data_IF_474253523147
#
_entry.id   IF_474253523147
#
_cell.length_a   1.000
_cell.length_b   1.000
_cell.length_c   1.000
_cell.angle_alpha   90.00
_cell.angle_beta   90.00
_cell.angle_gamma   90.00
#
_symmetry.space_group_name_H-M   'P 1'
#
loop_
_entity.id
_entity.type
_entity.pdbx_description
1 polymer ?
#
# COMPACT_ATOMS: atom_id res chain seq x y z
N UNK A 1 64.17 -11.10 -47.55
CA UNK A 1 63.81 -9.43 -47.98
C UNK A 1 62.84 -9.78 -47.98
N UNK A 2 61.76 -9.81 -46.73
CA UNK A 2 61.72 -9.06 -45.62
C UNK A 2 60.33 -9.07 -44.92
N UNK A 3 59.43 -9.90 -44.73
CA UNK A 3 57.83 -9.64 -44.12
C UNK A 3 56.84 -8.55 -44.71
N UNK A 4 55.84 -8.78 -45.00
CA UNK A 4 54.62 -9.33 -44.14
C UNK A 4 53.75 -8.31 -43.60
N UNK A 5 52.66 -8.12 -44.19
CA UNK A 5 51.04 -8.01 -43.46
C UNK A 5 50.82 -6.68 -42.73
N UNK A 6 50.31 -6.07 -43.79
CA UNK A 6 49.26 -4.75 -43.03
C UNK A 6 48.20 -4.41 -43.74
N UNK A 7 46.70 -5.09 -43.63
CA UNK A 7 45.66 -4.13 -44.35
C UNK A 7 44.60 -5.35 -44.60
N UNK A 8 44.12 -5.44 -43.57
CA UNK A 8 42.93 -6.82 -43.74
C UNK A 8 42.45 -6.12 -41.72
N UNK A 9 41.13 -4.57 -41.77
CA UNK A 9 41.04 -4.26 -41.06
C UNK A 9 39.78 -3.10 -41.51
N UNK A 10 38.98 -3.17 -42.50
CA UNK A 10 37.98 -2.39 -43.52
C UNK A 10 37.06 -2.90 -43.57
N UNK A 11 36.26 -3.43 -42.99
CA UNK A 11 34.68 -4.00 -42.86
C UNK A 11 34.51 -4.86 -41.85
N UNK A 12 33.50 -4.34 -40.62
CA UNK A 12 33.00 -4.72 -39.89
C UNK A 12 32.77 -3.88 -38.80
N UNK A 13 33.34 -2.46 -39.00
CA UNK A 13 32.35 -1.54 -37.47
C UNK A 13 31.90 -0.57 -37.90
N UNK A 14 30.86 -0.99 -38.73
CA UNK A 14 29.32 0.01 -38.66
C UNK A 14 27.87 -0.75 -38.77
N UNK A 15 27.88 -2.24 -38.37
CA UNK A 15 26.91 -2.56 -38.16
C UNK A 15 26.33 -2.68 -36.77
N UNK A 16 27.26 -2.59 -35.50
CA UNK A 16 26.64 -2.75 -34.02
C UNK A 16 26.12 -1.16 -33.47
N UNK A 17 26.16 -0.09 -34.29
CA UNK A 17 25.32 1.05 -33.95
C UNK A 17 23.68 0.92 -34.09
N UNK A 18 23.28 -0.28 -33.64
CA UNK A 18 21.75 -0.08 -33.37
C UNK A 18 21.50 -0.23 -32.03
N UNK A 19 22.29 0.72 -31.34
CA UNK A 19 22.15 0.85 -29.84
C UNK A 19 20.42 0.92 -29.62
N UNK A 20 19.56 0.48 -29.16
CA UNK A 20 18.51 -0.18 -29.10
C UNK A 20 18.11 1.19 -27.86
N UNK A 21 17.72 2.25 -28.87
CA UNK A 21 16.74 3.29 -28.61
C UNK A 21 15.57 2.62 -28.36
N UNK A 22 15.25 2.00 -27.01
CA UNK A 22 13.77 1.83 -26.38
C UNK A 22 13.59 3.65 -26.33
N UNK A 23 12.56 3.78 -27.01
CA UNK A 23 11.36 5.22 -27.43
C UNK A 23 11.02 4.41 -26.22
N UNK A 24 11.24 4.57 -24.97
CA UNK A 24 9.97 5.58 -23.64
C UNK A 24 9.31 5.48 -24.45
N UNK A 25 8.15 5.06 -24.90
CA UNK A 25 6.98 5.50 -24.83
C UNK A 25 6.36 6.58 -24.05
N UNK A 26 6.57 7.41 -23.61
CA UNK A 26 6.33 8.36 -22.49
C UNK A 26 5.00 8.36 -23.01
N UNK A 27 3.70 7.34 -22.55
CA UNK A 27 2.47 6.98 -22.45
C UNK A 27 1.86 7.99 -21.07
N UNK A 28 2.37 8.35 -20.74
CA UNK A 28 2.22 9.74 -19.03
C UNK A 28 1.91 8.61 -17.76
N UNK A 29 2.05 6.99 -18.09
CA UNK A 29 1.70 6.27 -16.94
C UNK A 29 3.34 6.47 -15.93
N UNK A 30 2.73 6.43 -14.54
CA UNK A 30 3.78 6.12 -13.85
C UNK A 30 3.62 4.61 -13.38
N UNK A 31 4.73 3.99 -13.69
CA UNK A 31 4.03 2.56 -13.05
C UNK A 31 5.23 2.18 -11.92
N UNK A 32 4.85 1.57 -10.94
CA UNK A 32 5.68 1.00 -9.80
C UNK A 32 5.66 -0.46 -9.61
N UNK A 33 6.42 -1.17 -9.86
CA UNK A 33 6.72 -2.51 -9.70
C UNK A 33 6.79 -3.16 -8.08
N UNK A 34 5.99 -4.21 -7.82
CA UNK A 34 5.20 -4.64 -6.99
C UNK A 34 6.76 -6.23 -6.70
N UNK A 35 6.79 -6.02 -5.30
CA UNK A 35 7.59 -7.16 -4.77
C UNK A 35 6.48 -8.09 -4.34
N UNK A 36 7.07 -9.33 -4.55
CA UNK A 36 5.59 -10.05 -3.61
C UNK A 36 6.21 -11.30 -2.28
N UNK A 37 5.73 -10.87 -1.44
CA UNK A 37 6.40 -11.81 -0.31
C UNK A 37 5.95 -12.95 -0.40
N UNK A 38 6.70 -14.26 -0.06
CA UNK A 38 6.25 -15.48 0.04
C UNK A 38 6.13 -15.94 1.49
N UNK A 39 4.88 -16.65 0.98
CA UNK A 39 4.16 -16.53 2.62
C UNK A 39 5.01 -17.92 3.39
N UNK A 40 5.92 -17.27 4.54
CA UNK A 40 6.36 -18.36 5.32
C UNK A 40 5.72 -18.70 6.61
N UNK A 41 5.73 -20.39 6.55
CA UNK A 41 5.61 -20.95 8.38
C UNK A 41 5.30 -19.93 9.10
N UNK A 42 6.69 -19.16 9.41
CA UNK A 42 6.56 -18.12 10.47
C UNK A 42 5.43 -16.84 10.53
N UNK A 43 5.04 -16.37 9.01
CA UNK A 43 4.01 -15.35 9.42
C UNK A 43 2.86 -16.15 9.42
N UNK A 44 2.58 -17.53 8.78
CA UNK A 44 1.37 -18.22 8.95
C UNK A 44 1.00 -18.46 10.82
N UNK A 45 2.36 -18.62 11.70
CA UNK A 45 2.50 -18.89 12.80
C UNK A 45 2.22 -17.55 13.10
N UNK A 46 2.46 -16.48 13.07
CA UNK A 46 2.26 -15.17 13.62
C UNK A 46 0.81 -14.29 13.28
N UNK A 47 0.17 -14.94 12.39
CA UNK A 47 -1.49 -14.73 11.78
C UNK A 47 -2.52 -15.65 12.96
N UNK A 48 -1.45 -16.62 13.08
CA UNK A 48 -2.76 -17.58 13.98
C UNK A 48 -2.42 -17.05 15.64
N UNK A 49 -0.99 -16.70 16.15
CA UNK A 49 -1.38 -16.50 17.28
C UNK A 49 -1.65 -14.92 17.43
N UNK A 50 -1.69 -14.38 16.80
CA UNK A 50 -2.63 -12.97 16.45
C UNK A 50 -4.23 -13.30 16.91
N UNK A 51 -5.12 -14.23 15.77
CA UNK A 51 -5.77 -14.68 15.85
C UNK A 51 -6.65 -14.81 16.97
N UNK A 52 -5.63 -15.67 17.79
CA UNK A 52 -6.15 -16.20 19.29
C UNK A 52 -6.35 -15.18 20.08
N UNK A 53 -4.97 -14.27 20.41
CA UNK A 53 -5.07 -13.17 20.90
C UNK A 53 -6.21 -12.02 21.02
N UNK A 54 -6.66 -11.94 19.51
CA UNK A 54 -8.49 -11.42 19.30
C UNK A 54 -8.79 -11.94 19.69
N UNK A 55 -9.37 -13.24 19.84
CA UNK A 55 -10.32 -14.23 20.71
C UNK A 55 -10.45 -14.46 22.39
N UNK A 56 -9.18 -14.15 22.67
CA UNK A 56 -9.03 -14.21 24.16
C UNK A 56 -9.57 -12.73 24.67
N UNK A 57 -9.16 -11.86 23.83
CA UNK A 57 -9.61 -10.03 24.08
C UNK A 57 -11.03 -9.44 23.29
N UNK A 58 -11.44 -10.37 22.66
CA UNK A 58 -13.02 -10.12 22.44
C UNK A 58 -13.66 -11.27 23.59
N UNK A 59 -13.35 -12.26 24.02
CA UNK A 59 -13.77 -13.25 25.23
C UNK A 59 -13.79 -12.13 26.55
N UNK A 60 -12.70 -11.69 26.89
CA UNK A 60 -12.70 -10.63 28.00
C UNK A 60 -13.49 -9.60 28.03
N UNK A 61 -13.78 -8.60 26.88
CA UNK A 61 -14.71 -7.31 26.62
C UNK A 61 -15.47 -7.85 26.87
N UNK A 62 -16.13 -9.33 26.44
CA UNK A 62 -18.00 -9.96 26.71
C UNK A 62 -18.03 -9.63 27.74
N UNK A 63 -16.57 -10.65 28.65
CA UNK A 63 -17.23 -10.95 30.22
C UNK A 63 -17.38 -9.64 30.65
N UNK A 64 -16.40 -8.54 30.46
CA UNK A 64 -16.77 -7.12 31.10
C UNK A 64 -17.83 -6.43 30.85
N UNK A 65 -18.42 -6.76 29.95
CA UNK A 65 -19.74 -6.47 29.44
C UNK A 65 -20.81 -6.97 29.96
N UNK A 66 -20.89 -8.58 30.46
CA UNK A 66 -21.39 -9.21 31.28
C UNK A 66 -21.58 -8.66 32.38
N UNK A 67 -20.46 -8.02 32.93
CA UNK A 67 -20.80 -7.57 34.32
C UNK A 67 -21.08 -6.31 34.34
N UNK A 68 -21.46 -5.40 32.97
CA UNK A 68 -22.12 -4.29 33.29
C UNK A 68 -23.68 -3.72 32.79
N UNK A 69 -24.02 -5.26 32.16
CA UNK A 69 -25.75 -4.70 31.51
C UNK A 69 -26.60 -4.75 32.73
N UNK A 70 -26.42 -3.78 33.88
CA UNK A 70 -27.32 -3.50 35.03
C UNK A 70 -28.13 -1.98 34.75
N UNK A 71 -27.54 -1.08 33.33
CA UNK A 71 -27.79 0.35 33.49
C UNK A 71 -27.96 0.30 31.24
N UNK A 72 -28.75 0.35 31.16
CA UNK A 72 -29.53 1.19 30.11
C UNK A 72 -28.74 1.49 29.37
N UNK A 73 -28.83 0.95 27.76
CA UNK A 73 -29.00 1.33 26.26
C UNK A 73 -27.84 2.69 25.83
N UNK A 74 -27.34 2.08 25.04
CA UNK A 74 -26.89 2.85 23.87
C UNK A 74 -26.58 2.19 22.62
N UNK A 75 -27.58 2.59 21.11
CA UNK A 75 -27.14 1.65 20.72
C UNK A 75 -25.94 2.52 19.45
N UNK A 76 -25.03 1.80 18.45
CA UNK A 76 -24.24 2.26 17.67
C UNK A 76 -22.51 1.97 18.01
N UNK A 77 -22.20 0.57 17.28
CA UNK A 77 -20.72 0.46 17.11
C UNK A 77 -20.79 -0.18 15.94
N UNK A 78 -20.81 0.89 14.57
CA UNK A 78 -19.83 0.08 13.30
C UNK A 78 -18.85 -0.28 13.56
N UNK A 79 -18.97 -1.59 14.18
CA UNK A 79 -17.14 -2.09 14.20
C UNK A 79 -16.77 -2.46 12.51
N UNK A 80 -15.56 -1.65 11.69
CA UNK A 80 -14.96 -2.13 10.65
C UNK A 80 -13.78 -2.36 11.31
N UNK A 81 -13.74 -2.54 12.03
CA UNK A 81 -12.05 -3.37 12.19
C UNK A 81 -11.86 -4.77 11.46
N UNK A 82 -11.63 -4.97 10.49
CA UNK A 82 -11.17 -6.21 10.04
C UNK A 82 -9.57 -5.37 9.03
N UNK A 83 -8.64 -5.60 9.33
CA UNK A 83 -7.18 -5.68 8.57
C UNK A 83 -6.71 -6.57 9.09
N UNK A 84 -5.64 -7.27 8.38
CA UNK A 84 -5.02 -8.21 8.87
C UNK A 84 -3.49 -8.37 7.28
N UNK A 85 -2.69 -7.48 8.41
CA UNK A 85 -1.47 -7.63 7.06
C UNK A 85 -0.60 -8.47 6.86
N UNK A 86 -0.48 -9.39 8.15
CA UNK A 86 0.03 -11.00 8.02
C UNK A 86 0.09 -11.64 6.58
N UNK A 87 -1.03 -11.61 5.83
CA UNK A 87 -1.45 -12.14 4.59
C UNK A 87 -0.76 -11.30 3.62
N UNK A 88 -0.87 -9.79 3.75
CA UNK A 88 0.02 -9.30 2.90
C UNK A 88 1.38 -9.64 1.50
N UNK A 89 0.54 -9.48 0.80
CA UNK A 89 1.67 -10.14 -0.43
C UNK A 89 2.33 -9.42 -1.06
N UNK A 90 2.30 -8.35 -1.15
CA UNK A 90 2.44 -7.10 -2.11
C UNK A 90 3.08 -5.67 -1.65
N UNK A 91 4.09 -5.07 -1.80
CA UNK A 91 4.76 -4.01 -1.54
C UNK A 91 5.43 -3.47 -2.70
N UNK A 92 5.49 -1.95 -2.53
CA UNK A 92 6.76 -1.75 -3.38
C UNK A 92 7.70 -0.41 -2.45
N UNK A 93 8.23 0.58 -3.33
CA UNK A 93 8.60 1.58 -2.54
C UNK A 93 8.90 2.71 -2.88
N UNK A 94 8.44 3.60 -1.71
CA UNK A 94 8.50 5.15 -2.17
C UNK A 94 10.09 5.72 -1.18
N UNK A 95 10.17 7.46 -1.69
CA UNK A 95 10.95 7.98 -1.00
C UNK A 95 10.24 8.85 0.04
N UNK A 96 10.64 9.13 1.25
CA UNK A 96 9.86 10.52 1.81
C UNK A 96 11.38 11.54 2.35
N UNK A 97 11.02 12.66 2.19
CA UNK A 97 12.35 13.87 2.29
C UNK A 97 13.02 14.24 0.98
N UNK A 98 14.30 15.29 1.63
CA UNK A 98 14.92 15.62 0.48
C UNK A 98 16.23 15.52 1.22
N UNK A 99 17.30 14.89 0.89
CA UNK A 99 17.28 13.58 -0.09
C UNK A 99 16.19 12.57 0.36
N UNK A 100 15.94 11.85 -1.09
CA UNK A 100 14.38 11.19 -0.23
C UNK A 100 15.21 9.89 0.61
N UNK A 101 14.56 9.47 1.66
CA UNK A 101 15.04 8.48 2.30
C UNK A 101 13.95 7.14 2.21
N UNK A 102 14.27 5.85 1.86
CA UNK A 102 13.25 5.36 1.20
C UNK A 102 12.61 4.12 2.10
N UNK A 103 11.13 3.74 1.75
CA UNK A 103 10.60 2.98 2.49
C UNK A 103 9.48 1.86 1.59
N UNK A 104 9.49 0.58 2.23
CA UNK A 104 8.75 -0.36 1.35
C UNK A 104 7.41 0.08 1.94
N UNK A 105 6.73 0.20 1.19
CA UNK A 105 5.07 0.04 1.88
C UNK A 105 4.11 -1.05 0.62
N UNK A 106 3.02 -1.55 1.47
CA UNK A 106 1.94 -1.72 1.40
C UNK A 106 1.12 -0.73 0.60
N UNK A 107 0.79 -0.29 -0.72
CA UNK A 107 -0.36 -0.02 -1.63
C UNK A 107 -1.51 -0.01 -1.20
N UNK A 108 -2.65 0.40 -0.06
CA UNK A 108 -3.37 -0.09 0.79
C UNK A 108 -4.80 0.64 0.42
N UNK A 109 -5.52 -0.17 -0.42
CA UNK A 109 -6.62 0.86 -0.95
C UNK A 109 -8.17 0.72 0.38
N UNK A 110 -7.72 -0.27 1.63
CA UNK A 110 -8.51 -0.22 2.51
C UNK A 110 -8.41 1.01 3.39
N UNK A 111 -7.30 1.54 3.73
CA UNK A 111 -6.83 2.99 4.25
C UNK A 111 -6.17 4.31 3.24
N UNK A 112 -6.23 5.47 4.29
CA UNK A 112 -6.24 6.28 3.74
C UNK A 112 -5.00 7.40 4.22
N UNK A 113 -4.68 6.76 5.15
CA UNK A 113 -3.14 7.73 5.59
C UNK A 113 -1.82 6.81 5.49
N UNK A 114 -1.09 7.71 5.28
CA UNK A 114 0.61 7.46 4.95
C UNK A 114 1.32 7.42 5.94
N UNK A 115 2.12 6.43 6.30
CA UNK A 115 2.28 6.02 7.88
C UNK A 115 4.12 5.61 7.44
N UNK A 116 4.80 5.71 8.03
CA UNK A 116 6.67 5.29 8.10
C UNK A 116 6.89 5.28 10.00
N UNK A 117 7.48 4.34 10.04
CA UNK A 117 8.19 4.53 11.20
C UNK A 117 9.49 5.44 11.37
N UNK A 118 9.19 6.24 12.74
CA UNK A 118 9.65 7.38 13.41
C UNK A 118 11.10 6.85 13.87
N UNK A 119 12.48 7.76 13.36
CA UNK A 119 13.40 7.63 14.27
C UNK A 119 13.34 7.96 15.98
N UNK A 120 11.94 8.46 16.42
CA UNK A 120 11.37 8.39 17.35
C UNK A 120 10.69 7.51 18.43
N UNK A 121 10.86 6.00 16.93
CA UNK A 121 10.26 4.88 18.07
C UNK A 121 11.07 4.23 18.88
N UNK A 122 11.08 4.03 19.95
CA UNK A 122 12.24 4.00 21.08
C UNK A 122 12.07 2.24 21.35
N UNK A 123 10.84 1.89 21.59
CA UNK A 123 10.28 1.04 22.71
C UNK A 123 9.53 -0.31 22.11
N UNK A 124 9.28 0.23 20.44
CA UNK A 124 8.60 -0.91 19.84
C UNK A 124 9.68 -1.73 18.82
N UNK A 125 9.64 -3.24 19.80
CA UNK A 125 10.80 -4.14 18.67
C UNK A 125 11.02 -3.79 16.91
N UNK A 126 8.99 -3.91 16.39
CA UNK A 126 9.34 -4.03 14.82
C UNK A 126 10.28 -2.75 14.22
N UNK A 127 10.49 -1.00 15.06
CA UNK A 127 10.96 -0.74 15.17
C UNK A 127 12.51 -0.48 14.73
N UNK A 128 13.34 -1.65 15.20
CA UNK A 128 14.43 -1.91 15.03
C UNK A 128 14.80 -2.78 13.82
N UNK A 129 13.64 -3.53 13.33
CA UNK A 129 13.72 -4.05 12.56
C UNK A 129 13.71 -3.35 11.01
N UNK A 130 12.80 -2.26 10.70
CA UNK A 130 12.61 -1.41 9.84
C UNK A 130 12.82 -0.19 9.61
N UNK A 131 13.10 -0.08 8.27
CA UNK A 131 13.88 1.36 8.16
C UNK A 131 12.64 2.29 9.00
N UNK A 132 13.40 3.94 9.54
CA UNK A 132 13.09 4.89 9.85
C UNK A 132 13.40 6.50 9.81
N UNK A 133 12.33 6.86 9.38
CA UNK A 133 12.17 8.46 8.95
C UNK A 133 12.49 9.43 10.08
N UNK A 134 14.08 10.23 9.38
CA UNK A 134 14.65 11.03 10.60
C UNK A 134 14.34 12.49 9.24
N UNK A 135 13.38 12.89 10.23
CA UNK A 135 13.19 14.31 9.88
C UNK A 135 14.32 15.85 10.00
N UNK A 136 15.31 15.04 10.76
CA UNK A 136 16.78 16.08 10.41
C UNK A 136 17.46 16.23 9.16
N UNK A 137 17.41 14.87 9.05
CA UNK A 137 17.93 14.41 7.78
C UNK A 137 17.10 14.98 6.00
N UNK A 138 16.16 15.53 6.23
CA UNK A 138 15.18 16.21 5.43
C UNK A 138 15.60 17.69 5.77
N UNK A 139 15.79 17.88 4.26
CA UNK A 139 15.63 19.70 3.70
C UNK A 139 13.84 20.37 3.53
N UNK A 140 12.96 19.44 2.93
CA UNK A 140 11.68 19.62 2.79
C UNK A 140 10.76 19.47 4.25
N UNK A 141 11.35 18.72 5.32
CA UNK A 141 10.77 18.84 6.35
C UNK A 141 9.90 19.76 7.10
N UNK A 142 8.92 19.73 7.53
CA UNK A 142 7.98 20.88 8.36
C UNK A 142 7.21 19.91 9.23
N UNK A 143 7.30 20.46 10.20
CA UNK A 143 7.01 19.98 11.35
C UNK A 143 5.29 20.01 11.49
N UNK A 144 4.48 19.67 11.93
CA UNK A 144 3.14 19.25 12.48
C UNK A 144 2.92 19.29 13.89
N UNK A 145 3.12 17.77 14.06
CA UNK A 145 3.36 17.17 15.85
C UNK A 145 2.01 16.81 16.40
N UNK A 146 0.96 16.81 15.52
CA UNK A 146 -0.81 16.50 15.75
C UNK A 146 -1.10 14.79 16.16
N UNK A 147 -1.04 14.40 17.11
CA UNK A 147 -0.87 13.28 17.85
C UNK A 147 -2.14 12.54 16.44
N UNK A 148 -1.42 11.22 16.24
CA UNK A 148 -2.52 10.23 15.29
C UNK A 148 -1.78 8.99 16.14
N UNK A 149 -2.93 8.05 15.94
CA UNK A 149 -3.27 6.62 16.32
C UNK A 149 -4.16 6.15 15.28
N UNK A 150 -3.77 4.85 14.96
CA UNK A 150 -4.86 3.85 14.04
C UNK A 150 -4.49 2.69 14.35
N UNK A 151 -5.83 1.93 14.74
CA UNK A 151 -6.24 0.65 14.67
C UNK A 151 -6.28 -0.10 13.77
N UNK A 152 -5.57 -1.25 13.60
CA UNK A 152 -5.62 -2.49 12.73
C UNK A 152 -6.23 -3.47 13.11
N UNK A 153 -6.99 -4.41 12.27
CA UNK A 153 -7.53 -5.99 13.01
C UNK A 153 -6.65 -6.56 13.87
N UNK A 154 -5.07 -6.73 13.71
CA UNK A 154 -4.56 -7.52 14.66
C UNK A 154 -3.06 -6.54 15.21
N UNK A 155 -3.27 -5.50 14.44
CA UNK A 155 -2.08 -4.10 15.14
C UNK A 155 -2.96 -3.31 15.46
N UNK A 156 -1.69 -2.30 15.78
CA UNK A 156 -2.15 -0.53 16.03
C UNK A 156 -0.73 0.12 15.95
N UNK A 157 -0.84 1.15 15.67
CA UNK A 157 0.49 2.00 15.51
C UNK A 157 -0.18 3.50 16.20
N UNK A 158 0.68 4.23 17.11
CA UNK A 158 0.62 5.31 17.37
C UNK A 158 1.91 6.53 17.25
N UNK A 159 1.45 7.95 16.90
CA UNK A 159 2.64 8.34 16.24
C UNK A 159 2.13 10.03 16.37
N UNK A 160 3.13 10.82 15.48
CA UNK A 160 2.27 12.64 15.23
C UNK A 160 2.51 12.20 13.83
N UNK A 161 1.91 13.37 13.04
CA UNK A 161 1.62 13.61 11.83
C UNK A 161 3.18 14.77 11.61
N UNK A 162 3.43 14.59 10.63
CA UNK A 162 4.49 15.18 9.88
C UNK A 162 4.07 15.84 8.41
N UNK A 163 5.06 16.67 7.81
CA UNK A 163 4.84 16.85 7.04
C UNK A 163 6.24 16.94 5.52
N UNK A 164 6.29 16.78 4.49
CA UNK A 164 7.69 16.48 3.74
C UNK A 164 6.86 16.21 2.37
N UNK A 165 8.16 15.81 1.26
CA UNK A 165 7.73 15.48 -0.27
C UNK A 165 7.50 13.78 -0.39
N UNK A 166 6.62 13.33 -0.80
CA UNK A 166 6.94 11.80 -0.85
C UNK A 166 6.75 11.66 -2.61
N UNK A 167 8.14 11.09 -2.77
CA UNK A 167 8.52 10.38 -3.84
C UNK A 167 7.91 8.88 -4.04
N UNK A 168 7.35 8.64 -5.20
CA UNK A 168 6.42 7.37 -5.49
C UNK A 168 6.49 7.39 -7.10
N UNK A 169 7.89 6.34 -7.32
CA UNK A 169 8.53 6.48 -8.59
C UNK A 169 9.03 7.14 -9.07
N UNK A 170 8.45 8.30 -10.21
CA UNK A 170 9.22 9.44 -10.73
C UNK A 170 8.43 10.56 -9.93
N UNK A 171 7.51 10.34 -9.60
CA UNK A 171 6.20 11.33 -8.56
C UNK A 171 6.69 12.01 -7.65
N UNK A 172 6.48 13.37 -7.83
CA UNK A 172 7.16 13.89 -6.17
C UNK A 172 5.53 14.59 -5.90
N UNK A 173 5.34 14.17 -5.06
CA UNK A 173 3.67 14.98 -3.97
C UNK A 173 4.45 15.71 -2.87
N UNK A 174 4.63 17.10 -3.52
CA UNK A 174 5.02 17.71 -2.36
C UNK A 174 3.85 17.97 -0.78
N UNK A 175 4.51 18.67 0.07
CA UNK A 175 3.98 18.68 1.73
C UNK A 175 3.30 17.61 1.60
N UNK A 176 3.28 16.53 1.84
CA UNK A 176 2.25 15.70 2.12
C UNK A 176 2.07 15.46 3.53
N UNK A 177 1.44 15.50 3.96
CA UNK A 177 1.11 14.80 5.71
C UNK A 177 0.75 13.25 5.78
N UNK A 178 2.11 12.61 6.65
CA UNK A 178 2.03 11.21 7.14
C UNK A 178 2.35 11.24 8.69
N UNK A 179 1.98 10.09 9.25
CA UNK A 179 2.43 9.91 10.05
C UNK A 179 3.68 9.25 10.99
N UNK A 180 4.04 9.83 11.63
CA UNK A 180 5.68 9.47 12.12
C UNK A 180 5.12 8.34 13.07
N UNK A 181 5.14 7.19 13.32
CA UNK A 181 4.97 5.98 13.93
C UNK A 181 6.16 5.87 14.96
N UNK A 182 5.82 6.10 16.50
CA UNK A 182 6.23 6.18 17.90
C UNK A 182 6.34 4.79 18.56
N UNK A 183 5.14 4.10 18.03
CA UNK A 183 4.81 3.15 18.79
C UNK A 183 4.13 1.70 17.65
N UNK A 184 4.81 0.97 17.28
CA UNK A 184 3.74 -0.26 16.68
C UNK A 184 3.55 -1.72 17.37
N UNK A 185 2.71 -1.42 18.49
CA UNK A 185 2.16 -2.72 18.94
C UNK A 185 1.95 -4.03 18.06
N UNK A 186 2.12 -4.78 18.64
CA UNK A 186 1.43 -6.01 17.96
C UNK A 186 2.43 -6.98 17.18
N UNK A 187 2.52 -8.48 17.31
CA UNK A 187 3.37 -9.31 16.47
C UNK A 187 3.47 -9.07 15.13
N UNK A 188 1.65 -8.87 14.44
CA UNK A 188 2.00 -8.16 13.06
C UNK A 188 2.84 -7.12 12.23
N UNK A 189 3.65 -6.85 12.66
CA UNK A 189 4.47 -5.76 12.68
C UNK A 189 6.20 -6.49 12.54
N UNK A 190 6.15 -7.17 13.65
CA UNK A 190 7.75 -7.85 13.73
C UNK A 190 7.98 -8.66 12.73
N UNK A 191 6.69 -9.18 12.30
CA UNK A 191 6.66 -10.56 10.94
C UNK A 191 6.97 -9.99 9.72
N UNK A 192 6.43 -8.79 9.50
CA UNK A 192 6.08 -7.71 8.31
C UNK A 192 7.30 -7.96 7.23
N UNK A 193 7.54 -7.62 6.19
CA UNK A 193 8.89 -7.53 5.07
C UNK A 193 8.59 -5.88 4.56
N UNK A 194 7.69 -5.22 4.87
CA UNK A 194 7.19 -3.93 4.46
C UNK A 194 7.61 -2.80 5.92
N UNK A 195 7.62 -1.95 5.70
CA UNK A 195 7.95 -0.44 6.42
C UNK A 195 6.89 0.40 7.28
N UNK A 196 5.89 0.23 6.25
CA UNK A 196 4.80 1.12 6.42
C UNK A 196 3.37 0.94 5.14
N UNK A 197 2.70 1.68 5.46
CA UNK A 197 0.98 2.07 4.94
C UNK A 197 1.14 3.05 3.96
N UNK A 198 0.84 3.16 2.18
CA UNK A 198 0.41 3.90 1.88
C UNK A 198 -0.93 4.15 1.36
N UNK A 199 -1.82 4.46 2.21
CA UNK A 199 -3.07 4.41 1.86
C UNK A 199 -3.64 5.28 0.51
N UNK A 200 -4.53 4.51 0.16
CA UNK A 200 -5.15 4.82 -1.41
C UNK A 200 -6.63 4.75 -1.29
N UNK A 201 -7.51 4.90 -0.21
CA UNK A 201 -8.75 5.26 -0.24
C UNK A 201 -8.88 6.53 0.07
N UNK A 202 -10.53 6.85 0.35
CA UNK A 202 -10.68 8.07 0.45
C UNK A 202 -10.17 8.93 1.34
N UNK A 203 -10.64 10.19 1.60
CA UNK A 203 -10.06 11.39 2.76
C UNK A 203 -11.08 11.32 3.71
N UNK A 204 -12.04 10.54 3.50
CA UNK A 204 -13.74 10.49 4.88
C UNK A 204 -12.88 9.45 5.85
N UNK A 205 -11.91 8.48 5.25
CA UNK A 205 -11.56 7.32 6.78
C UNK A 205 -10.33 7.50 6.70
N UNK A 206 -9.39 8.78 6.98
CA UNK A 206 -8.22 9.57 6.65
C UNK A 206 -8.33 9.82 7.85
N UNK A 207 -7.44 9.31 9.25
CA UNK A 207 -7.43 9.78 10.47
C UNK A 207 -6.69 11.34 10.53
N UNK A 208 -7.44 12.35 11.47
CA UNK A 208 -7.06 13.16 11.40
C UNK A 208 -7.37 14.24 10.44
N UNK A 209 -8.07 14.12 9.55
CA UNK A 209 -8.75 14.25 7.96
C UNK A 209 -7.18 14.59 6.96
N UNK A 210 -6.34 13.64 7.39
CA UNK A 210 -5.30 14.02 5.91
C UNK A 210 -5.21 13.71 4.77
N UNK A 211 -5.05 14.86 4.24
CA UNK A 211 -5.33 14.40 2.75
C UNK A 211 -4.36 12.87 1.61
N UNK A 212 -4.83 12.75 1.59
CA UNK A 212 -4.62 10.91 1.26
C UNK A 212 -3.53 11.48 0.28
N UNK A 213 -2.08 10.74 -0.28
CA UNK A 213 -1.25 10.81 -1.63
C UNK A 213 -1.38 10.64 -2.83
N UNK A 214 -2.82 10.11 -2.96
CA UNK A 214 -3.71 10.00 -4.43
C UNK A 214 -3.88 11.74 -4.69
N UNK A 215 -4.77 12.28 -3.65
CA UNK A 215 -5.51 13.24 -3.74
C UNK A 215 -4.47 14.42 -4.03
N UNK A 216 -3.83 14.62 -3.42
CA UNK A 216 -2.08 15.09 -3.49
C UNK A 216 -1.21 15.34 -5.01
N UNK A 217 -1.55 14.04 -5.78
CA UNK A 217 -1.12 13.78 -7.02
C UNK A 217 -2.24 13.99 -7.73
N UNK A 218 -3.40 14.01 -7.94
CA UNK A 218 -4.31 14.65 -8.98
C UNK A 218 -4.69 16.13 -8.49
N UNK A 219 -4.31 16.86 -7.63
CA UNK A 219 -4.59 18.29 -7.30
C UNK A 219 -3.12 18.93 -7.40
N UNK A 220 -2.05 18.41 -7.45
CA UNK A 220 -0.77 19.16 -8.31
C UNK A 220 -0.45 18.92 -9.67
N UNK A 221 -1.42 18.24 -10.16
CA UNK A 221 -1.18 17.91 -11.79
C UNK A 221 -0.10 16.71 -12.18
N UNK A 222 -0.06 15.80 -11.31
CA UNK A 222 0.84 15.12 -11.20
C UNK A 222 0.95 13.90 -12.47
N UNK A 223 -0.10 13.64 -12.42
CA UNK A 223 -0.90 12.25 -13.04
C UNK A 223 -1.92 12.61 -14.18
N UNK A 224 -2.49 12.05 -15.57
CA UNK A 224 -2.92 12.30 -16.35
C UNK A 224 -4.43 11.58 -16.44
N UNK A 225 -4.87 11.07 -16.46
CA UNK A 225 -5.63 10.34 -15.93
C UNK A 225 -6.24 10.47 -14.22
N UNK A 226 -7.16 10.33 -14.01
CA UNK A 226 -7.67 10.47 -12.40
C UNK A 226 -7.98 8.98 -12.12
N UNK A 227 -7.39 8.17 -12.58
CA UNK A 227 -7.35 6.46 -12.20
C UNK A 227 -6.23 6.11 -11.64
N UNK A 228 -5.62 5.11 -10.65
CA UNK A 228 -4.74 3.85 -10.69
C UNK A 228 -4.84 2.68 -11.14
N UNK A 229 -4.16 1.25 -11.04
CA UNK A 229 -4.67 0.24 -11.21
C UNK A 229 -3.38 -0.58 -10.94
N UNK A 230 -3.98 -1.85 -10.35
CA UNK A 230 -3.19 -2.84 -10.04
C UNK A 230 -3.40 -4.12 -11.28
N UNK A 231 -2.20 -4.71 -11.51
CA UNK A 231 -1.81 -5.90 -11.55
C UNK A 231 -0.63 -7.16 -10.86
N UNK A 232 -1.54 -7.78 -10.09
CA UNK A 232 -1.12 -8.28 -9.06
C UNK A 232 -0.41 -10.22 -9.70
N UNK A 233 0.65 -10.22 -9.53
CA UNK A 233 1.29 -11.64 -10.21
C UNK A 233 0.89 -12.80 -9.35
N UNK A 234 0.53 -13.62 -9.51
CA UNK A 234 -0.23 -14.84 -9.05
C UNK A 234 0.76 -15.63 -9.12
N UNK A 235 1.87 -15.68 -10.23
CA UNK A 235 3.07 -16.81 -9.91
C UNK A 235 4.15 -16.63 -8.74
N UNK A 236 3.88 -17.31 -7.62
CA UNK A 236 5.13 -17.21 -7.26
C UNK A 236 6.27 -17.80 -7.00
N UNK A 237 7.00 -18.05 -8.08
CA UNK A 237 8.35 -18.37 -9.05
C UNK A 237 8.98 -17.17 -9.77
N UNK A 238 7.82 -16.25 -9.82
CA UNK A 238 8.74 -15.46 -10.78
C UNK A 238 9.07 -14.18 -9.81
N UNK A 239 10.05 -13.03 -10.87
CA UNK A 239 10.65 -11.68 -10.02
C UNK A 239 9.86 -10.82 -9.66
N UNK A 240 8.74 -10.26 -10.40
CA UNK A 240 8.10 -9.16 -10.98
C UNK A 240 6.61 -10.07 -9.58
N UNK A 241 6.63 -9.09 -8.84
CA UNK A 241 5.53 -9.51 -7.88
C UNK A 241 4.50 -8.71 -8.86
N UNK A 242 4.06 -7.88 -9.35
CA UNK A 242 3.09 -7.16 -9.76
C UNK A 242 3.43 -5.58 -10.02
N UNK A 243 2.47 -5.54 -10.16
CA UNK A 243 2.64 -3.51 -10.87
C UNK A 243 1.38 -2.61 -10.26
N UNK A 244 1.54 -1.49 -9.85
CA UNK A 244 0.41 0.00 -9.40
C UNK A 244 0.70 0.57 -10.52
N UNK A 245 0.12 1.19 -11.37
CA UNK A 245 0.25 2.31 -12.06
C UNK A 245 -1.18 3.19 -11.57
N UNK A 246 -0.11 4.51 -11.47
CA UNK A 246 -0.98 5.63 -11.86
C UNK A 246 -0.78 6.43 -12.82
N UNK A 247 -2.19 7.47 -13.11
CA UNK A 247 -2.51 8.33 -14.22
C UNK A 247 -2.72 6.97 -15.40
N UNK A 248 -2.91 5.98 -15.44
CA UNK A 248 -4.04 4.80 -15.96
C UNK A 248 -4.03 3.91 -16.10
N UNK A 249 -4.13 2.63 -17.25
CA UNK A 249 -3.85 1.39 -17.02
C UNK A 249 -2.75 0.40 -18.08
N UNK A 250 -2.21 -0.55 -17.91
CA UNK A 250 -1.38 -0.70 -18.71
C UNK A 250 -2.08 -2.08 -19.33
N UNK A 251 -2.66 -1.92 -20.95
CA UNK A 251 -3.27 -2.62 -21.66
C UNK A 251 -2.31 -4.09 -21.62
N UNK A 252 -1.15 -4.34 -20.99
CA UNK A 252 -0.78 -5.50 -21.09
C UNK A 252 -0.78 -6.69 -20.18
N UNK A 253 -2.02 -6.03 -19.39
CA UNK A 253 -1.75 -6.89 -17.61
C UNK A 253 -3.26 -7.15 -17.74
N UNK A 254 -3.91 -7.03 -18.69
CA UNK A 254 -5.42 -7.93 -19.05
C UNK A 254 -6.18 -7.94 -19.89
N UNK A 255 -7.52 -8.71 -20.60
CA UNK A 255 -7.87 -9.40 -21.33
C UNK A 255 -9.04 -8.69 -21.65
N UNK A 256 -9.50 -8.13 -22.75
CA UNK A 256 -10.67 -7.97 -23.20
C UNK A 256 -11.56 -6.36 -22.64
N UNK A 257 -12.70 -6.19 -21.95
CA UNK A 257 -13.00 -5.01 -21.26
C UNK A 257 -13.11 -4.78 -20.25
N UNK A 258 -12.89 -3.92 -19.28
CA UNK A 258 -13.36 -3.85 -17.54
C UNK A 258 -14.91 -3.63 -17.53
N UNK A 259 -15.39 -4.12 -16.38
CA UNK A 259 -16.35 -3.58 -16.17
C UNK A 259 -16.66 -2.69 -14.54
N UNK A 260 -17.40 -1.56 -14.94
CA UNK A 260 -17.35 -0.90 -14.05
C UNK A 260 -18.25 -0.76 -13.07
N UNK A 261 -18.19 -0.85 -12.17
CA UNK A 261 -19.51 -0.87 -10.76
C UNK A 261 -19.28 0.72 -10.35
N UNK A 262 -20.37 1.30 -10.05
CA UNK A 262 -20.25 2.39 -9.42
C UNK A 262 -19.45 2.05 -7.99
N UNK A 263 -19.29 3.25 -6.87
CA UNK A 263 -19.05 3.48 -5.32
C UNK A 263 -20.14 3.46 -4.95
N UNK A 264 -20.78 2.64 -3.62
CA UNK A 264 -21.74 2.95 -2.90
C UNK A 264 -21.85 3.76 -1.80
N UNK A 265 -20.71 4.11 -1.10
CA UNK A 265 -20.15 4.02 0.00
C UNK A 265 -18.73 5.23 -0.48
N UNK A 266 -18.33 6.69 -0.54
CA UNK A 266 -17.34 7.25 -0.26
C UNK A 266 -16.59 6.88 1.08
N UNK A 267 -15.52 6.72 0.94
CA UNK A 267 -14.59 6.27 2.22
C UNK A 267 -14.23 4.73 1.93
N UNK A 268 -14.23 3.95 1.52
CA UNK A 268 -14.03 2.66 0.89
C UNK A 268 -14.36 2.96 -0.78
N UNK A 269 -13.57 2.08 -1.06
CA UNK A 269 -13.65 1.23 -2.72
C UNK A 269 -14.76 0.36 -2.79
N UNK A 270 -15.54 0.90 -2.27
CA UNK A 270 -17.07 -0.12 -2.07
C UNK A 270 -17.74 -0.16 -2.95
N UNK A 271 -18.50 -1.16 -3.80
CA UNK A 271 -19.76 -1.68 -4.18
C UNK A 271 -20.76 -2.60 -3.95
N UNK A 272 -21.63 -2.27 -4.94
CA UNK A 272 -22.62 -3.67 -4.59
C UNK A 272 -22.11 -4.65 -5.12
N UNK A 273 -22.77 -5.87 -4.56
CA UNK A 273 -22.11 -7.34 -5.13
C UNK A 273 -23.44 -8.13 -5.06
N UNK A 274 -23.71 -9.14 -6.19
CA UNK A 274 -24.75 -9.62 -6.30
C UNK A 274 -24.27 -10.92 -5.42
N UNK A 275 -24.92 -11.95 -5.57
CA UNK A 275 -24.99 -13.51 -5.12
C UNK A 275 -23.56 -14.05 -5.32
N UNK A 276 -23.16 -14.64 -4.43
CA UNK A 276 -21.77 -15.31 -4.80
C UNK A 276 -22.29 -16.70 -4.58
N UNK A 277 -21.59 -17.80 -5.93
CA UNK A 277 -21.75 -19.32 -6.29
C UNK A 277 -20.70 -19.80 -5.58
N UNK A 278 -21.22 -21.34 -5.44
CA UNK A 278 -20.02 -22.13 -4.95
C UNK A 278 -20.57 -23.09 -5.93
N UNK A 279 -19.70 -23.20 -6.42
CA UNK A 279 -19.70 -24.07 -8.40
C UNK A 279 -20.96 -23.77 -8.64
N UNK A 280 -22.16 -24.19 -9.29
CA UNK A 280 -23.18 -23.47 -9.77
C UNK A 280 -24.40 -23.30 -9.25
N UNK A 281 -24.09 -23.14 -7.66
CA UNK A 281 -25.08 -23.17 -7.00
C UNK A 281 -24.84 -21.67 -5.78
N UNK A 282 -26.34 -20.79 -5.87
CA UNK A 282 -26.44 -19.53 -5.33
C UNK A 282 -26.32 -20.32 -3.98
N UNK A 283 -25.69 -19.00 -3.50
CA UNK A 283 -25.75 -18.94 -2.06
C UNK A 283 -26.94 -18.45 -1.08
N UNK A 284 -27.41 -18.11 -1.82
CA UNK A 284 -29.04 -17.01 -1.35
C UNK A 284 -28.33 -15.75 0.10
N UNK A 285 -27.12 -15.54 -0.49
CA UNK A 285 -26.80 -14.42 1.29
C UNK A 285 -27.05 -13.23 0.42
N UNK A 286 -26.89 -12.91 -0.39
CA UNK A 286 -26.90 -11.55 -1.24
C UNK A 286 -28.37 -11.14 -2.19
N UNK A 287 -28.81 -10.10 -2.29
CA UNK A 287 -30.17 -10.11 -2.98
C UNK A 287 -29.85 -9.74 -4.63
N UNK A 288 -30.16 -10.02 -5.59
CA UNK A 288 -29.88 -9.52 -7.02
C UNK A 288 -29.83 -7.51 -6.79
N UNK A 289 -28.77 -7.65 -7.36
CA UNK A 289 -28.39 -6.08 -7.51
C UNK A 289 -29.43 -5.53 -8.77
N UNK A 290 -30.29 -4.74 -8.64
CA UNK A 290 -31.28 -4.29 -9.51
C UNK A 290 -29.99 -3.93 -11.11
N UNK A 291 -30.78 -4.08 -12.48
CA UNK A 291 -30.01 -4.36 -13.55
C UNK A 291 -29.78 -2.49 -13.77
N UNK A 292 -28.45 -1.79 -13.53
CA UNK A 292 -28.20 -1.10 -14.34
C UNK A 292 -27.69 -0.85 -15.80
N UNK A 293 -28.73 -0.70 -16.57
CA UNK A 293 -28.82 -0.34 -18.20
C UNK A 293 -28.65 0.59 -18.34
#
# INVERSE_FOLDING_TARGET
MGTTVKGVVLSLFISTLLCSVVLASNDGLVRIGLKKMKLDPNNRLAAQLDSKDREALRASIARKYRFRNDLGDSEETDIVALKNYMDAQYYGEIGIGTPPQKFTVIFDTGSSNLWVPSTKCYFSVACFFHSKYKASESSTYKKNGKSASIQYGTGAISGFFSNDNVKVGNLVVKDQEFIEATKEPGVTFMAAKFDGILGLGFKEISVGDAVPVWYNMVEQGLIKDQEFSFWLNRNVGEEMGGEIVFGGVDPNHYKGKHTYVPITQKGYWQFDMGDVLIGDKPTGMLLPIPSVF
#
